data_IF_569472785686
#
_entry.id   IF_569472785686
#
_cell.length_a   1.000
_cell.length_b   1.000
_cell.length_c   1.000
_cell.angle_alpha   90.00
_cell.angle_beta   90.00
_cell.angle_gamma   90.00
#
_symmetry.space_group_name_H-M   'P 1'
#
loop_
_entity.id
_entity.type
_entity.pdbx_description
1 polymer ?
#
# COMPACT_ATOMS: atom_id res chain seq x y z
N UNK A 1 5.53 27.91 47.22
CA UNK A 1 5.17 28.49 45.77
C UNK A 1 6.46 29.09 45.38
N UNK A 2 6.95 28.39 43.97
CA UNK A 2 8.23 28.98 43.41
C UNK A 2 9.91 28.74 43.91
N UNK A 3 10.62 28.17 43.91
CA UNK A 3 11.39 28.20 42.36
C UNK A 3 12.61 27.14 43.27
N UNK A 4 12.66 25.96 42.49
CA UNK A 4 13.86 25.29 41.85
C UNK A 4 13.60 24.10 40.81
N UNK A 5 12.16 24.43 40.12
CA UNK A 5 12.04 23.39 38.77
C UNK A 5 13.21 24.05 37.99
N UNK A 6 14.21 24.56 38.04
CA UNK A 6 15.37 24.91 37.60
C UNK A 6 16.85 24.24 37.26
N UNK A 7 17.08 23.24 36.78
CA UNK A 7 18.56 22.26 36.86
C UNK A 7 18.25 21.61 35.25
N UNK A 8 17.49 21.94 34.79
CA UNK A 8 17.19 21.73 32.79
C UNK A 8 17.82 22.70 32.62
N UNK A 9 19.32 22.75 32.47
CA UNK A 9 20.35 23.99 31.96
C UNK A 9 21.80 23.74 31.59
N UNK A 10 21.96 22.31 31.70
CA UNK A 10 23.22 21.65 31.13
C UNK A 10 23.06 20.82 30.35
N UNK A 11 21.85 20.68 29.24
CA UNK A 11 21.72 19.80 28.44
C UNK A 11 22.99 19.71 27.37
N UNK A 12 23.64 19.60 27.78
CA UNK A 12 25.25 18.83 26.60
C UNK A 12 24.60 18.01 25.96
N UNK A 13 24.03 17.21 25.05
CA UNK A 13 23.03 16.14 24.34
C UNK A 13 24.25 15.23 24.42
N UNK A 14 24.02 14.07 25.43
CA UNK A 14 23.60 12.72 24.80
C UNK A 14 23.15 11.29 26.44
N UNK A 15 23.20 12.02 27.07
CA UNK A 15 23.30 10.98 28.18
C UNK A 15 21.32 10.79 28.46
N UNK A 16 21.14 9.57 28.55
CA UNK A 16 19.55 9.26 28.21
C UNK A 16 19.46 9.10 29.48
N UNK A 17 18.21 9.99 29.83
CA UNK A 17 17.59 10.13 30.79
C UNK A 17 16.21 9.51 31.70
N UNK A 18 16.45 8.80 32.55
CA UNK A 18 15.59 7.60 33.36
C UNK A 18 14.30 8.53 33.33
N UNK A 19 13.12 7.81 33.17
CA UNK A 19 11.65 7.83 33.20
C UNK A 19 11.41 7.50 34.81
N UNK A 20 11.55 6.85 35.77
CA UNK A 20 11.11 6.49 36.63
C UNK A 20 12.52 6.30 37.85
N UNK A 21 12.80 7.12 38.73
CA UNK A 21 13.41 6.92 39.69
C UNK A 21 13.01 6.61 41.21
N UNK A 22 13.71 5.64 41.84
CA UNK A 22 13.62 5.76 43.14
C UNK A 22 14.60 5.25 44.34
N UNK A 23 14.48 5.92 45.45
CA UNK A 23 16.00 6.07 46.18
C UNK A 23 17.32 6.64 45.40
N UNK A 24 16.94 7.24 44.26
CA UNK A 24 18.22 7.73 43.16
C UNK A 24 18.72 6.60 42.62
N UNK A 25 17.88 5.60 42.62
CA UNK A 25 17.86 4.58 41.19
C UNK A 25 17.23 4.28 39.82
N UNK A 26 17.91 3.93 39.34
CA UNK A 26 16.44 4.22 38.01
C UNK A 26 15.80 2.96 37.84
N UNK A 27 14.79 3.03 37.86
CA UNK A 27 13.93 1.64 37.55
C UNK A 27 12.99 1.27 36.16
N UNK A 28 12.90 2.46 35.77
CA UNK A 28 12.18 2.45 34.28
C UNK A 28 12.77 3.39 33.24
N UNK A 29 13.23 2.53 32.19
CA UNK A 29 14.05 3.62 30.82
C UNK A 29 12.84 3.05 29.85
N UNK A 30 13.43 4.20 29.06
CA UNK A 30 12.34 4.03 27.82
C UNK A 30 12.77 2.93 26.51
N UNK A 31 11.64 3.15 25.96
CA UNK A 31 11.90 1.51 25.06
C UNK A 31 12.81 1.07 24.69
N UNK A 32 13.36 0.02 24.65
CA UNK A 32 14.96 -0.27 23.82
C UNK A 32 15.75 -0.16 25.01
N UNK A 33 15.72 0.43 26.61
CA UNK A 33 16.53 0.73 26.88
C UNK A 33 16.62 -0.20 28.33
N UNK A 34 17.31 -1.28 28.95
CA UNK A 34 17.27 -1.65 30.05
C UNK A 34 18.28 -1.07 31.36
N UNK A 35 17.30 -0.70 32.04
CA UNK A 35 18.17 -0.37 33.51
C UNK A 35 19.83 -0.74 34.00
N UNK A 36 20.85 -0.31 33.96
CA UNK A 36 22.12 -1.01 34.37
C UNK A 36 22.36 0.08 35.77
N UNK A 37 21.89 -1.34 36.89
CA UNK A 37 21.89 -0.72 38.35
C UNK A 37 23.16 -0.66 38.77
N UNK A 38 24.03 -1.20 38.26
CA UNK A 38 25.63 -0.80 38.67
C UNK A 38 26.43 0.69 38.24
N UNK A 39 25.36 1.02 36.91
CA UNK A 39 26.12 2.33 36.37
C UNK A 39 24.48 3.06 36.74
N UNK A 40 23.76 2.97 37.28
CA UNK A 40 22.46 3.77 37.65
C UNK A 40 22.04 4.94 36.59
N UNK A 41 22.16 3.45 35.27
CA UNK A 41 21.52 4.05 33.98
C UNK A 41 20.86 3.29 33.10
N UNK A 42 19.94 4.05 32.10
CA UNK A 42 19.86 3.15 30.85
C UNK A 42 21.11 3.17 29.67
N UNK A 43 20.82 1.79 29.50
CA UNK A 43 21.85 1.12 28.41
C UNK A 43 21.08 0.57 27.18
N UNK A 44 21.71 0.80 26.18
CA UNK A 44 20.70 -0.24 25.24
C UNK A 44 21.81 -1.44 24.38
N UNK A 45 21.46 -2.42 24.28
CA UNK A 45 21.74 -3.35 23.77
C UNK A 45 21.75 -3.66 22.26
N UNK A 46 22.23 -4.36 21.31
CA UNK A 46 21.83 -4.84 20.18
C UNK A 46 21.95 -6.31 20.17
N UNK A 47 21.97 -6.71 21.10
CA UNK A 47 21.44 -8.33 21.59
C UNK A 47 20.47 -8.65 22.13
N UNK A 48 19.81 -7.13 23.21
CA UNK A 48 18.15 -7.67 23.77
C UNK A 48 17.27 -8.37 22.77
N UNK A 49 17.03 -9.39 22.87
CA UNK A 49 15.52 -9.99 22.37
C UNK A 49 14.77 -9.64 23.24
N UNK A 50 13.91 -8.80 22.73
CA UNK A 50 13.16 -8.80 21.10
C UNK A 50 13.95 -7.60 20.47
N UNK A 51 14.32 -7.72 19.56
CA UNK A 51 14.59 -6.62 18.48
C UNK A 51 14.02 -5.17 18.38
N UNK A 52 14.36 -3.94 18.87
CA UNK A 52 14.09 -2.63 18.93
C UNK A 52 13.05 -2.34 17.57
N UNK A 53 12.17 -2.21 17.27
CA UNK A 53 11.72 -2.22 16.21
C UNK A 53 10.65 -0.57 16.65
N UNK A 54 11.50 0.06 15.68
CA UNK A 54 10.71 1.60 15.37
C UNK A 54 9.58 1.57 14.71
N UNK A 55 8.23 2.07 15.40
CA UNK A 55 7.30 2.67 14.49
C UNK A 55 7.68 3.50 12.92
N UNK A 56 6.63 2.80 11.69
CA UNK A 56 7.23 4.16 10.61
C UNK A 56 7.74 5.37 10.90
N UNK A 57 8.38 6.27 10.10
CA UNK A 57 8.83 7.53 10.14
C UNK A 57 9.62 7.62 11.59
N UNK A 58 10.18 6.48 12.08
CA UNK A 58 11.16 6.70 12.75
C UNK A 58 12.42 5.38 12.59
N UNK A 59 13.48 6.00 12.99
CA UNK A 59 15.10 5.37 12.45
C UNK A 59 15.40 4.88 14.63
N UNK A 60 16.09 3.79 14.11
CA UNK A 60 16.85 3.40 15.78
C UNK A 60 18.08 4.35 16.12
N UNK A 61 18.24 5.12 16.94
CA UNK A 61 19.65 5.85 17.02
C UNK A 61 19.91 6.02 18.02
N UNK A 62 21.25 5.60 18.88
CA UNK A 62 21.77 5.20 20.25
C UNK A 62 20.89 4.45 20.88
N UNK A 63 19.42 3.81 20.54
CA UNK A 63 18.90 3.12 21.50
C UNK A 63 17.46 3.28 21.46
N UNK A 64 17.02 4.90 20.99
CA UNK A 64 15.82 6.14 21.53
C UNK A 64 15.56 5.25 19.30
N UNK A 65 14.02 5.80 19.54
CA UNK A 65 13.36 5.85 18.80
C UNK A 65 13.26 7.62 17.93
N UNK A 66 13.89 7.89 16.92
CA UNK A 66 14.23 9.45 16.81
C UNK A 66 13.46 9.60 15.56
N UNK A 67 12.27 10.75 15.49
CA UNK A 67 11.96 10.49 14.28
C UNK A 67 12.53 11.29 12.92
N UNK A 68 11.73 10.61 12.07
CA UNK A 68 12.87 11.15 10.77
C UNK A 68 12.66 12.14 10.16
N UNK A 69 13.32 13.01 9.17
CA UNK A 69 12.61 14.17 8.34
C UNK A 69 11.23 13.86 8.21
N UNK A 70 10.65 15.29 8.02
CA UNK A 70 9.42 15.38 7.47
C UNK A 70 9.06 14.63 5.92
N UNK A 71 10.35 14.96 5.00
CA UNK A 71 10.27 14.74 3.97
C UNK A 71 10.07 13.32 3.22
N UNK A 72 10.33 12.25 4.57
CA UNK A 72 10.60 10.90 4.60
C UNK A 72 9.86 9.82 5.18
N UNK A 73 9.40 8.90 4.35
CA UNK A 73 8.28 7.82 5.30
C UNK A 73 9.49 6.84 6.01
N UNK A 74 10.64 6.72 5.62
CA UNK A 74 11.34 5.79 6.24
C UNK A 74 13.05 6.50 6.05
N UNK A 75 13.62 6.22 7.22
CA UNK A 75 14.70 6.70 6.83
C UNK A 75 15.91 5.81 7.95
N UNK A 76 17.73 5.92 7.66
CA UNK A 76 18.36 5.15 7.78
C UNK A 76 19.36 5.95 8.74
N UNK A 77 19.91 5.96 9.76
CA UNK A 77 21.04 6.30 9.87
C UNK A 77 21.21 7.91 10.34
N UNK A 78 20.34 8.88 9.62
CA UNK A 78 20.13 10.15 10.41
C UNK A 78 18.63 10.50 10.04
N UNK A 79 18.44 11.45 10.85
CA UNK A 79 17.44 12.53 10.96
C UNK A 79 17.23 13.14 10.40
N UNK A 80 18.03 13.17 9.69
CA UNK A 80 18.66 14.60 8.32
C UNK A 80 17.33 14.10 7.34
N UNK A 81 17.70 15.04 6.47
CA UNK A 81 16.76 14.74 5.06
C UNK A 81 17.71 13.64 3.85
N UNK A 82 18.75 14.01 3.75
CA UNK A 82 19.83 12.70 3.23
C UNK A 82 19.71 11.47 4.07
N UNK A 83 19.36 10.97 5.06
CA UNK A 83 19.29 9.54 5.40
C UNK A 83 17.78 9.12 4.84
N UNK A 84 17.41 9.04 4.14
CA UNK A 84 16.16 9.05 3.70
C UNK A 84 16.23 7.76 2.99
N UNK A 85 15.83 6.67 2.84
CA UNK A 85 15.66 5.19 2.22
C UNK A 85 13.90 5.04 1.56
N UNK A 86 13.07 5.66 2.09
CA UNK A 86 11.83 6.01 1.79
C UNK A 86 11.11 7.26 1.94
N UNK A 87 10.75 8.10 0.57
CA UNK A 87 10.14 9.39 0.63
C UNK A 87 8.81 9.46 0.91
N UNK A 88 8.06 10.35 1.57
CA UNK A 88 6.91 10.35 1.96
C UNK A 88 6.46 10.24 0.75
N UNK A 89 4.34 10.50 0.49
CA UNK A 89 3.74 11.11 -0.08
C UNK A 89 3.78 12.16 -0.83
N UNK A 90 4.10 12.53 -2.04
CA UNK A 90 4.35 13.83 -2.50
C UNK A 90 5.34 14.01 -2.56
N UNK A 91 6.83 13.18 -2.44
CA UNK A 91 8.10 13.54 -2.48
C UNK A 91 8.39 12.36 -3.49
N UNK A 92 9.57 12.50 -4.23
CA UNK A 92 10.48 11.26 -4.64
C UNK A 92 11.62 11.96 -4.51
N UNK A 93 12.90 10.54 -4.39
CA UNK A 93 14.20 10.44 -4.18
C UNK A 93 15.00 10.86 -5.25
N UNK A 94 16.12 11.43 -4.62
CA UNK A 94 17.15 12.24 -5.95
C UNK A 94 18.16 10.96 -6.46
N UNK A 95 18.80 10.70 -7.08
CA UNK A 95 19.33 9.77 -7.70
C UNK A 95 20.69 10.60 -7.99
N UNK A 96 20.80 11.90 -7.70
CA UNK A 96 22.63 12.88 -7.97
C UNK A 96 23.33 12.35 -6.67
N UNK A 97 23.18 12.31 -5.51
CA UNK A 97 23.75 12.51 -4.76
C UNK A 97 23.30 10.98 -4.13
N UNK A 98 24.72 10.39 -3.16
CA UNK A 98 24.48 9.12 -2.19
C UNK A 98 23.62 9.74 -1.06
N UNK A 99 23.60 10.78 -0.73
CA UNK A 99 21.91 11.21 0.11
C UNK A 99 20.47 10.72 -0.66
N UNK A 100 19.81 9.92 0.35
CA UNK A 100 18.56 10.22 -0.25
C UNK A 100 17.84 11.15 0.38
N UNK A 101 17.90 12.22 -0.33
CA UNK A 101 16.89 13.70 0.15
C UNK A 101 16.17 13.18 -0.98
N UNK A 102 14.70 14.02 -0.62
CA UNK A 102 13.82 13.71 -0.72
C UNK A 102 13.29 15.36 -1.01
N UNK A 103 12.41 15.44 -2.73
CA UNK A 103 12.60 16.62 -2.90
C UNK A 103 10.93 16.36 -3.51
N UNK A 104 10.21 17.35 -3.04
CA UNK A 104 8.62 17.67 -3.55
C UNK A 104 7.93 17.27 -4.99
N UNK A 105 7.08 16.58 -5.36
CA UNK A 105 6.41 16.26 -6.64
C UNK A 105 6.41 17.76 -7.18
N UNK A 106 5.92 18.70 -6.73
CA UNK A 106 5.43 20.16 -7.97
C UNK A 106 7.04 20.68 -7.21
N UNK A 107 8.34 20.59 -7.33
CA UNK A 107 9.05 21.40 -7.58
C UNK A 107 10.08 20.70 -8.45
N UNK A 108 10.72 21.32 -9.20
CA UNK A 108 11.79 21.31 -10.47
C UNK A 108 12.68 21.04 -9.66
N UNK A 109 13.78 20.39 -9.90
CA UNK A 109 15.22 19.96 -9.18
C UNK A 109 16.07 19.07 -10.64
N UNK A 110 16.98 20.02 -10.89
CA UNK A 110 18.04 19.76 -11.38
C UNK A 110 17.34 19.84 -12.81
N UNK A 111 17.55 18.21 -14.11
CA UNK A 111 16.84 18.05 -15.10
C UNK A 111 15.33 17.65 -15.13
N UNK A 112 15.09 17.59 -13.89
CA UNK A 112 13.33 17.17 -13.65
C UNK A 112 12.94 18.14 -13.02
N UNK A 113 11.40 18.22 -14.25
CA UNK A 113 10.53 18.99 -14.33
C UNK A 113 8.97 18.42 -13.26
N UNK A 114 8.82 19.85 -12.04
CA UNK A 114 7.67 19.27 -11.33
C UNK A 114 6.48 19.09 -11.70
N UNK A 115 5.35 18.73 -11.16
CA UNK A 115 4.27 18.16 -11.08
C UNK A 115 3.71 19.08 -10.59
N UNK A 116 2.93 20.28 -10.89
CA UNK A 116 2.09 20.78 -10.07
C UNK A 116 1.08 19.86 -9.34
N UNK A 117 0.32 19.71 -8.51
CA UNK A 117 -0.86 19.29 -7.80
C UNK A 117 -0.68 17.73 -8.01
N UNK A 118 0.38 17.30 -8.15
CA UNK A 118 0.91 16.00 -7.82
C UNK A 118 1.08 14.87 -6.52
N UNK A 119 0.22 14.48 -5.81
CA UNK A 119 0.29 13.80 -4.25
C UNK A 119 1.42 12.76 -4.83
N UNK A 120 0.94 12.38 -5.97
CA UNK A 120 1.93 10.90 -5.61
C UNK A 120 2.34 10.75 -7.32
N UNK A 121 4.08 11.18 -6.93
CA UNK A 121 4.85 10.80 -8.09
C UNK A 121 6.09 9.75 -7.96
N UNK A 122 6.43 9.14 -9.27
CA UNK A 122 7.88 8.24 -9.41
C UNK A 122 8.97 8.75 -10.23
N UNK A 123 9.88 8.90 -9.73
CA UNK A 123 10.63 9.36 -10.66
C UNK A 123 11.58 7.98 -11.75
N UNK A 124 11.70 8.01 -12.70
CA UNK A 124 12.73 7.16 -13.66
C UNK A 124 13.26 8.11 -14.79
N UNK A 125 14.75 7.73 -14.21
CA UNK A 125 15.90 8.77 -14.96
C UNK A 125 15.39 10.33 -14.92
N UNK A 126 15.59 11.03 -15.96
CA UNK A 126 15.02 12.70 -16.22
C UNK A 126 13.27 12.99 -16.09
N UNK A 127 12.47 11.86 -16.02
CA UNK A 127 11.29 12.22 -16.02
C UNK A 127 10.83 11.71 -14.72
N UNK A 128 9.62 12.65 -14.38
CA UNK A 128 9.06 12.57 -13.28
C UNK A 128 7.25 12.07 -13.87
N UNK A 129 6.76 10.78 -13.35
CA UNK A 129 5.26 10.84 -13.64
C UNK A 129 4.72 10.36 -12.51
N UNK A 130 3.09 11.42 -12.60
CA UNK A 130 1.79 11.08 -11.64
C UNK A 130 1.26 10.04 -11.53
N UNK A 131 0.69 9.47 -10.29
CA UNK A 131 -0.17 8.86 -10.56
C UNK A 131 -1.33 9.17 -9.83
N UNK A 132 -2.59 9.23 -10.31
CA UNK A 132 -4.20 9.24 -9.68
C UNK A 132 -3.78 7.54 -9.58
N UNK A 133 -4.64 7.74 -7.95
CA UNK A 133 -5.11 6.60 -7.72
C UNK A 133 -6.75 6.37 -8.40
N UNK A 134 -6.89 5.94 -9.56
CA UNK A 134 -7.87 5.20 -9.83
C UNK A 134 -8.29 4.18 -9.06
N UNK A 135 -9.56 4.75 -8.21
CA UNK A 135 -9.90 3.46 -7.40
C UNK A 135 -10.71 2.37 -8.08
N UNK A 136 -9.61 1.23 -8.49
CA UNK A 136 -9.84 -0.02 -9.04
C UNK A 136 -11.59 -0.39 -8.46
N UNK A 137 -12.36 -0.18 -9.16
CA UNK A 137 -13.52 0.26 -8.09
C UNK A 137 -14.26 -1.19 -8.39
N UNK A 138 -13.86 -2.49 -7.32
CA UNK A 138 -13.83 -4.04 -7.62
C UNK A 138 -15.30 -3.95 -8.28
N UNK A 139 -15.75 -4.88 -9.11
CA UNK A 139 -16.98 -5.23 -9.54
C UNK A 139 -17.17 -6.55 -8.94
N UNK A 140 -16.89 -7.13 -7.54
CA UNK A 140 -16.95 -8.48 -7.38
C UNK A 140 -18.30 -9.11 -7.07
N UNK A 141 -19.44 -7.81 -7.14
CA UNK A 141 -20.77 -8.30 -7.45
C UNK A 141 -21.69 -8.54 -8.36
N UNK A 142 -21.12 -7.92 -9.32
CA UNK A 142 -21.22 -7.82 -10.99
C UNK A 142 -20.68 -9.59 -11.75
N UNK A 143 -19.21 -9.91 -10.81
CA UNK A 143 -18.86 -11.10 -11.12
C UNK A 143 -19.59 -12.26 -10.72
N UNK A 144 -19.98 -11.95 -9.41
CA UNK A 144 -20.87 -13.15 -8.22
C UNK A 144 -22.17 -13.42 -9.12
N UNK A 145 -22.44 -12.64 -10.04
CA UNK A 145 -24.15 -12.39 -10.42
C UNK A 145 -23.80 -12.94 -11.89
N UNK A 146 -22.62 -13.05 -12.49
CA UNK A 146 -22.59 -13.36 -13.73
C UNK A 146 -22.28 -14.92 -13.70
N UNK A 147 -21.60 -15.40 -12.62
CA UNK A 147 -21.44 -16.78 -12.41
C UNK A 147 -22.70 -17.43 -12.42
N UNK A 148 -23.80 -16.86 -11.39
CA UNK A 148 -25.15 -18.15 -11.02
C UNK A 148 -25.72 -17.98 -12.46
N UNK A 149 -25.85 -16.89 -13.17
CA UNK A 149 -26.75 -17.04 -14.38
C UNK A 149 -26.38 -17.91 -15.75
N UNK A 150 -24.54 -18.08 -15.19
CA UNK A 150 -24.15 -19.02 -16.57
C UNK A 150 -24.82 -20.62 -15.90
N UNK A 151 -24.40 -20.75 -14.44
CA UNK A 151 -24.63 -22.15 -13.75
C UNK A 151 -26.05 -22.29 -14.21
N UNK A 152 -26.83 -21.97 -13.95
CA UNK A 152 -28.93 -21.90 -14.30
C UNK A 152 -28.52 -22.22 -15.73
N UNK A 153 -28.11 -21.53 -16.62
CA UNK A 153 -27.95 -21.51 -18.16
C UNK A 153 -27.65 -22.57 -18.60
N UNK A 154 -26.28 -23.43 -17.39
CA UNK A 154 -25.93 -24.78 -18.29
C UNK A 154 -27.45 -25.74 -17.63
N UNK A 155 -27.90 -25.76 -16.51
CA UNK A 155 -28.26 -26.68 -15.54
C UNK A 155 -29.68 -26.87 -16.68
N UNK A 156 -30.00 -25.82 -17.34
CA UNK A 156 -31.47 -25.69 -17.93
C UNK A 156 -31.19 -26.58 -19.29
N UNK A 157 -30.30 -26.15 -20.05
CA UNK A 157 -29.86 -26.75 -21.11
C UNK A 157 -29.26 -28.32 -21.09
N UNK A 158 -28.94 -28.86 -20.10
CA UNK A 158 -29.20 -30.01 -19.36
C UNK A 158 -30.15 -31.09 -19.30
N UNK A 159 -30.88 -29.86 -18.58
CA UNK A 159 -32.31 -31.03 -18.20
C UNK A 159 -33.16 -31.12 -19.69
N UNK A 160 -33.14 -30.16 -20.12
CA UNK A 160 -34.00 -29.98 -21.98
C UNK A 160 -33.50 -30.52 -23.21
N UNK A 161 -32.01 -31.24 -22.61
CA UNK A 161 -31.15 -32.19 -23.62
C UNK A 161 -31.84 -33.69 -22.69
N UNK A 162 -32.27 -34.02 -21.75
CA UNK A 162 -33.14 -34.66 -20.83
C UNK A 162 -34.23 -35.56 -21.15
N UNK A 163 -35.04 -33.99 -21.13
CA UNK A 163 -36.27 -34.19 -21.51
C UNK A 163 -36.72 -34.69 -22.73
N UNK A 164 -35.50 -34.21 -23.93
CA UNK A 164 -35.73 -34.55 -25.25
C UNK A 164 -35.47 -36.31 -25.34
N UNK A 165 -34.26 -36.62 -25.05
CA UNK A 165 -34.33 -38.41 -24.55
C UNK A 165 -35.40 -38.88 -24.22
N UNK A 166 -35.94 -38.91 -22.48
CA UNK A 166 -37.39 -39.01 -22.31
C UNK A 166 -38.06 -38.86 -22.83
N UNK A 167 -38.49 -38.10 -23.77
CA UNK A 167 -39.94 -37.95 -24.29
C UNK A 167 -39.29 -38.63 -26.06
N UNK A 168 -38.30 -39.06 -26.21
CA UNK A 168 -37.52 -39.86 -27.68
C UNK A 168 -37.99 -40.95 -27.42
N UNK A 169 -39.03 -42.22 -26.93
CA UNK A 169 -39.94 -43.21 -26.65
C UNK A 169 -40.26 -42.74 -28.10
N UNK A 170 -40.94 -42.20 -28.84
CA UNK A 170 -41.57 -42.15 -30.05
C UNK A 170 -41.64 -41.80 -31.35
N UNK A 171 -40.96 -42.82 -32.30
CA UNK A 171 -41.12 -43.09 -33.59
C UNK A 171 -40.41 -41.73 -33.93
N UNK A 172 -39.17 -41.69 -34.75
CA UNK A 172 -39.00 -41.09 -35.93
C UNK A 172 -39.35 -41.58 -37.08
N UNK A 173 -40.63 -41.02 -37.72
CA UNK A 173 -41.56 -41.01 -39.19
C UNK A 173 -40.70 -40.23 -40.39
N UNK A 174 -39.74 -40.99 -40.75
CA UNK A 174 -39.25 -40.42 -42.26
C UNK A 174 -40.50 -40.26 -43.12
N UNK A 175 -40.79 -39.32 -43.42
CA UNK A 175 -41.36 -39.38 -44.87
C UNK A 175 -40.89 -38.72 -45.88
N UNK A 176 -40.49 -39.28 -47.19
CA UNK A 176 -39.81 -38.47 -48.38
C UNK A 176 -40.88 -37.60 -48.86
N UNK A 177 -40.32 -36.66 -49.55
CA UNK A 177 -40.80 -35.41 -50.45
C UNK A 177 -41.98 -35.77 -51.73
N UNK A 178 -42.67 -34.60 -51.83
CA UNK A 178 -42.98 -34.04 -53.28
C UNK A 178 -43.28 -32.74 -53.32
N UNK A 179 -42.16 -32.22 -54.18
CA UNK A 179 -42.50 -30.87 -55.26
C UNK A 179 -43.54 -31.60 -56.15
N UNK A 180 -44.25 -30.22 -55.95
CA UNK A 180 -44.40 -29.88 -57.80
C UNK A 180 -44.57 -28.11 -58.00
N UNK A 181 -43.89 -27.47 -58.74
CA UNK A 181 -44.14 -26.65 -59.57
C UNK A 181 -45.09 -25.38 -59.53
N UNK A 182 -44.33 -24.10 -59.80
CA UNK A 182 -44.37 -22.98 -60.13
C UNK A 182 -46.55 -22.93 -60.92
N UNK A 183 -47.24 -21.91 -60.72
CA UNK A 183 -47.37 -21.06 -61.86
C UNK A 183 -47.34 -18.98 -61.15
N UNK A 184 -47.08 -17.97 -62.09
CA UNK A 184 -46.61 -16.67 -62.14
C UNK A 184 -48.11 -16.19 -61.94
N UNK A 185 -47.97 -15.09 -61.76
CA UNK A 185 -49.42 -14.18 -62.02
C UNK A 185 -48.80 -12.67 -62.29
N UNK A 186 -48.43 -11.67 -63.10
CA UNK A 186 -48.10 -10.66 -63.04
C UNK A 186 -49.16 -9.68 -62.94
N UNK A 187 -48.63 -8.18 -62.99
CA UNK A 187 -49.55 -7.42 -63.64
C UNK A 187 -50.09 -5.97 -62.07
N UNK A 188 -50.73 -5.02 -61.94
CA UNK A 188 -49.76 -3.92 -62.78
C UNK A 188 -49.98 -3.18 -61.88
N UNK A 189 -49.02 -1.87 -62.18
CA UNK A 189 -49.19 -0.15 -61.91
C UNK A 189 -50.32 0.61 -61.34
N UNK A 190 -50.28 1.48 -60.45
CA UNK A 190 -49.52 2.95 -61.02
C UNK A 190 -48.28 3.15 -60.04
#
# INVERSE_FOLDING_TARGET
>A
MLTLALVCSLCLGYEVQCIEEEDGQCIRCPRGYFVNQRLNACVWSRTSEPPIICPDGYFLDSGLCTQCHSSCETCAGSAGPEGCTLCARGYYPTVLEASGLCIPCSTSHGAVAGIPGCTHCARDGDSLYCFERRAMKSNAAAVRKAFLISLVVLVLALFSSLILVFAGGSKVKHRQRRLPLRYVARHKMV
#
